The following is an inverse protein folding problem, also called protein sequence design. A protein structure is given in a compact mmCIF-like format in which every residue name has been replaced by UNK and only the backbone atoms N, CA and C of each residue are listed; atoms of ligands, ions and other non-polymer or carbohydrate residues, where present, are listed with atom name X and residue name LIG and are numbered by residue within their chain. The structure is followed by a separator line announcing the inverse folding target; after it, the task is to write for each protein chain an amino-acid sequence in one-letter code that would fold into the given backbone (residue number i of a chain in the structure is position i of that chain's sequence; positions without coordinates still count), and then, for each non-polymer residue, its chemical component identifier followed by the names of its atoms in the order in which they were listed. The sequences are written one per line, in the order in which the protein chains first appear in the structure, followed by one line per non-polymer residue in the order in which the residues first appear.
data_IF_730678062884
#
_entry.id   IF_730678062884
#
_cell.length_a   1.000
_cell.length_b   1.000
_cell.length_c   1.000
_cell.angle_alpha   90.00
_cell.angle_beta   90.00
_cell.angle_gamma   90.00
#
_symmetry.space_group_name_H-M   'P 1'
#
loop_
_entity.id
_entity.type
_entity.pdbx_description
1 polymer ?
#
# COMPACT_ATOMS: atom_id res chain seq x y z
N UNK A 1 2.34 13.05 -29.83
CA UNK A 1 2.71 12.18 -30.30
C UNK A 1 1.77 10.89 -30.15
N UNK A 2 1.62 10.58 -31.07
CA UNK A 2 0.31 9.52 -31.52
C UNK A 2 0.92 8.04 -31.06
N UNK A 3 -0.41 7.47 -30.28
CA UNK A 3 -0.15 5.50 -29.62
C UNK A 3 -0.80 5.11 -30.86
N UNK A 4 -0.04 4.22 -31.76
CA UNK A 4 -0.94 2.91 -32.38
C UNK A 4 -1.07 1.91 -31.76
N UNK A 5 -2.76 1.49 -32.00
CA UNK A 5 -2.75 -0.12 -31.23
C UNK A 5 -2.68 -0.60 -32.23
N UNK A 6 -1.84 -1.84 -32.25
CA UNK A 6 -1.32 -3.34 -32.71
C UNK A 6 -2.48 -3.83 -32.16
N UNK A 7 -3.49 -4.60 -32.33
CA UNK A 7 -4.13 -5.82 -32.21
C UNK A 7 -3.09 -7.15 -32.37
N UNK A 8 -2.98 -7.80 -31.20
CA UNK A 8 -1.76 -9.24 -31.22
C UNK A 8 -3.18 -10.52 -31.76
N UNK A 9 -2.52 -11.36 -33.01
CA UNK A 9 -3.50 -12.08 -34.05
C UNK A 9 -3.23 -13.21 -32.50
N UNK A 10 -3.69 -14.40 -32.26
CA UNK A 10 -4.22 -15.29 -31.78
C UNK A 10 -3.94 -16.72 -32.83
N UNK A 11 -2.99 -16.85 -33.04
CA UNK A 11 -2.80 -17.96 -34.12
C UNK A 11 -3.44 -19.34 -33.35
N UNK A 12 -4.38 -19.66 -34.13
CA UNK A 12 -4.97 -21.30 -33.45
C UNK A 12 -4.33 -22.44 -34.17
N UNK A 13 -3.88 -23.25 -33.19
CA UNK A 13 -2.93 -24.32 -33.81
C UNK A 13 -4.13 -25.33 -34.52
N UNK A 14 -3.60 -26.20 -34.99
CA UNK A 14 -3.84 -27.41 -35.87
C UNK A 14 -4.73 -28.46 -34.88
N UNK A 15 -6.03 -28.74 -35.18
CA UNK A 15 -6.17 -30.29 -34.44
C UNK A 15 -5.09 -31.14 -34.86
N UNK A 16 -4.53 -31.94 -33.84
CA UNK A 16 -3.93 -33.41 -34.22
C UNK A 16 -4.62 -34.35 -34.39
N UNK A 17 -4.84 -35.01 -35.85
CA UNK A 17 -5.39 -36.29 -36.18
C UNK A 17 -4.47 -37.15 -35.76
N UNK A 18 -4.79 -37.50 -34.27
CA UNK A 18 -4.85 -39.36 -34.27
C UNK A 18 -6.20 -39.81 -34.45
N UNK A 19 -5.66 -40.67 -35.65
CA UNK A 19 -6.94 -41.53 -35.93
C UNK A 19 -6.76 -43.20 -35.02
N UNK A 20 -7.56 -43.24 -34.51
CA UNK A 20 -7.47 -44.68 -33.77
C UNK A 20 -8.26 -45.47 -34.58
N UNK A 21 -7.26 -46.43 -35.34
CA UNK A 21 -7.78 -47.65 -36.03
C UNK A 21 -8.41 -48.86 -34.87
N UNK A 22 -10.00 -48.88 -34.41
CA UNK A 22 -10.08 -50.15 -33.50
C UNK A 22 -9.83 -51.31 -34.16
N UNK A 23 -9.80 -52.35 -33.36
CA UNK A 23 -9.84 -53.64 -33.96
C UNK A 23 -11.41 -54.00 -33.79
N UNK A 24 -11.65 -54.88 -34.99
CA UNK A 24 -12.82 -55.64 -34.69
C UNK A 24 -12.99 -56.20 -33.89
N UNK A 25 -14.33 -56.25 -32.74
CA UNK A 25 -14.87 -56.57 -31.64
C UNK A 25 -14.72 -58.86 -32.41
N UNK A 26 -14.28 -60.09 -31.51
CA UNK A 26 -14.48 -61.14 -31.81
C UNK A 26 -15.60 -61.10 -31.42
N UNK A 27 -16.64 -62.20 -32.26
CA UNK A 27 -17.65 -62.59 -32.22
C UNK A 27 -18.41 -63.25 -30.76
N UNK A 28 -19.40 -62.40 -29.91
CA UNK A 28 -19.44 -63.37 -28.35
C UNK A 28 -19.88 -64.65 -28.27
N UNK A 29 -18.90 -65.42 -27.68
CA UNK A 29 -19.51 -66.62 -27.30
C UNK A 29 -20.59 -66.80 -26.35
N UNK A 30 -21.86 -67.73 -26.85
CA UNK A 30 -23.51 -67.25 -26.22
C UNK A 30 -23.10 -67.24 -24.24
N UNK A 31 -23.55 -66.68 -23.37
CA UNK A 31 -23.48 -66.88 -22.03
C UNK A 31 -23.92 -67.99 -22.02
N UNK A 32 -23.06 -68.49 -20.70
CA UNK A 32 -23.23 -69.41 -20.36
C UNK A 32 -24.56 -69.70 -19.39
N UNK A 33 -24.86 -70.59 -19.47
CA UNK A 33 -26.61 -70.22 -18.09
C UNK A 33 -26.04 -70.28 -16.26
N UNK A 34 -26.40 -68.77 -16.05
CA UNK A 34 -25.69 -68.18 -14.84
C UNK A 34 -25.27 -69.02 -13.76
N UNK A 35 -23.98 -69.58 -13.74
CA UNK A 35 -23.68 -69.92 -12.38
C UNK A 35 -24.33 -68.93 -11.04
N UNK A 36 -25.50 -69.62 -10.63
CA UNK A 36 -26.01 -68.82 -9.04
C UNK A 36 -24.58 -68.05 -8.57
N UNK A 37 -24.79 -66.44 -9.12
CA UNK A 37 -23.32 -65.55 -8.25
C UNK A 37 -24.53 -65.56 -6.63
N UNK A 38 -23.84 -66.18 -6.04
CA UNK A 38 -24.07 -66.04 -4.57
C UNK A 38 -23.68 -64.36 -4.39
N UNK A 39 -24.93 -63.83 -3.75
CA UNK A 39 -24.69 -62.49 -3.00
C UNK A 39 -23.52 -62.49 -2.14
N UNK A 40 -22.62 -61.01 -2.79
CA UNK A 40 -21.35 -60.82 -2.10
C UNK A 40 -21.95 -61.17 -0.55
N UNK A 41 -21.20 -60.98 0.40
CA UNK A 41 -21.62 -60.94 1.86
C UNK A 41 -21.68 -59.68 2.49
N UNK A 42 -23.01 -59.29 2.82
CA UNK A 42 -22.80 -57.92 3.43
C UNK A 42 -21.96 -57.81 4.06
N UNK A 43 -20.76 -56.20 3.54
CA UNK A 43 -19.83 -56.10 4.44
C UNK A 43 -20.33 -55.88 5.77
N UNK A 44 -19.66 -56.66 6.72
CA UNK A 44 -19.70 -56.63 8.09
C UNK A 44 -19.61 -55.27 8.75
N UNK A 45 -20.53 -54.69 9.14
CA UNK A 45 -20.85 -53.39 10.45
C UNK A 45 -19.45 -53.01 10.95
N UNK A 46 -18.63 -53.36 10.91
CA UNK A 46 -16.94 -53.24 11.06
C UNK A 46 -16.55 -52.99 10.33
N UNK A 47 -16.67 -53.48 9.08
CA UNK A 47 -15.97 -52.92 7.47
C UNK A 47 -16.62 -51.64 7.25
N UNK A 48 -17.52 -51.57 7.31
CA UNK A 48 -18.67 -50.29 6.44
C UNK A 48 -18.37 -49.27 7.64
N UNK A 49 -17.98 -49.61 8.90
CA UNK A 49 -17.14 -48.83 9.75
C UNK A 49 -16.40 -47.69 9.61
N UNK A 50 -15.15 -48.81 9.55
CA UNK A 50 -13.77 -48.79 9.11
C UNK A 50 -13.74 -48.28 7.55
N UNK A 51 -14.72 -48.58 6.85
CA UNK A 51 -14.89 -47.64 5.48
C UNK A 51 -15.17 -45.77 5.44
N UNK A 52 -16.48 -45.86 6.40
CA UNK A 52 -16.72 -44.61 6.41
C UNK A 52 -15.46 -43.73 7.49
N UNK A 53 -14.55 -44.29 8.53
CA UNK A 53 -13.57 -43.74 9.53
C UNK A 53 -12.48 -43.37 8.44
N UNK A 54 -12.12 -43.82 6.99
CA UNK A 54 -11.15 -43.81 6.44
C UNK A 54 -11.66 -42.63 5.35
N UNK A 55 -12.83 -43.02 5.00
CA UNK A 55 -13.76 -41.37 3.83
C UNK A 55 -13.79 -40.64 4.38
N UNK A 56 -14.23 -40.23 5.44
CA UNK A 56 -14.82 -39.09 6.22
C UNK A 56 -13.59 -38.51 7.39
N UNK A 57 -13.04 -39.57 7.75
CA UNK A 57 -12.26 -39.19 8.89
C UNK A 57 -10.94 -38.61 8.36
N UNK A 58 -10.23 -39.29 7.66
CA UNK A 58 -8.36 -38.58 6.83
C UNK A 58 -9.26 -37.49 6.23
N UNK A 59 -10.03 -37.63 5.54
CA UNK A 59 -10.42 -35.77 5.08
C UNK A 59 -10.72 -34.73 6.07
N UNK A 60 -11.35 -34.81 6.89
CA UNK A 60 -11.09 -34.11 7.94
C UNK A 60 -10.17 -33.67 8.96
N UNK A 61 -9.66 -35.10 9.46
CA UNK A 61 -8.49 -34.50 9.98
C UNK A 61 -7.63 -34.06 9.07
N UNK A 62 -7.03 -34.50 7.63
CA UNK A 62 -6.09 -33.66 6.63
C UNK A 62 -6.74 -31.86 6.65
N UNK A 63 -7.65 -31.62 6.54
CA UNK A 63 -8.41 -30.29 6.39
C UNK A 63 -8.55 -29.21 7.85
N UNK A 64 -8.86 -30.34 8.96
CA UNK A 64 -8.35 -29.76 10.36
C UNK A 64 -6.55 -29.40 10.76
N UNK A 65 -5.74 -29.99 9.64
CA UNK A 65 -4.73 -30.12 10.34
C UNK A 65 -3.95 -28.95 9.06
N UNK A 66 -4.74 -29.05 7.83
CA UNK A 66 -4.43 -27.52 7.14
C UNK A 66 -4.68 -26.20 7.63
N UNK A 67 -6.00 -26.15 8.36
CA UNK A 67 -6.81 -25.20 8.82
C UNK A 67 -5.98 -24.84 9.92
N UNK A 68 -5.66 -25.73 10.77
CA UNK A 68 -4.49 -25.16 11.56
C UNK A 68 -3.16 -24.66 11.36
N UNK A 69 -2.02 -25.13 10.28
CA UNK A 69 -1.24 -24.87 9.82
C UNK A 69 -1.39 -23.60 9.47
N UNK A 70 -2.66 -23.54 8.25
CA UNK A 70 -2.98 -22.17 7.91
C UNK A 70 -3.44 -20.83 9.32
N UNK A 71 -3.74 -21.26 10.14
CA UNK A 71 -4.25 -20.66 11.29
C UNK A 71 -3.05 -20.07 12.29
N UNK A 72 -1.93 -20.64 12.03
CA UNK A 72 -1.15 -20.85 13.08
C UNK A 72 0.38 -20.42 12.14
N UNK A 73 0.05 -19.80 10.85
CA UNK A 73 1.41 -19.65 10.15
C UNK A 73 2.16 -18.37 10.28
N UNK A 74 2.43 -18.01 11.53
CA UNK A 74 3.20 -16.87 12.22
C UNK A 74 3.31 -16.98 13.12
N UNK A 75 5.18 -17.20 13.15
CA UNK A 75 5.37 -17.57 14.42
C UNK A 75 5.00 -17.24 15.54
N UNK A 76 5.17 -17.82 16.81
CA UNK A 76 4.01 -16.48 18.13
C UNK A 76 5.63 -16.08 18.47
N UNK A 77 7.06 -15.82 18.08
CA UNK A 77 8.28 -14.75 17.93
C UNK A 77 8.11 -14.20 16.79
N UNK A 78 7.31 -14.21 15.87
CA UNK A 78 7.64 -13.06 14.39
C UNK A 78 6.73 -12.01 14.91
N UNK A 79 8.11 -10.96 14.81
CA UNK A 79 7.77 -9.73 14.77
C UNK A 79 7.69 -8.73 13.48
N UNK A 80 6.43 -8.31 12.77
CA UNK A 80 6.85 -7.60 11.54
C UNK A 80 7.54 -5.93 11.78
N UNK A 81 8.49 -6.01 10.96
CA UNK A 81 9.55 -5.16 10.59
C UNK A 81 9.36 -4.20 9.41
N UNK A 82 9.58 -3.32 9.68
CA UNK A 82 9.49 -2.32 8.37
C UNK A 82 11.57 -2.67 7.43
N UNK A 83 11.48 -3.73 6.05
CA UNK A 83 11.89 -4.02 5.47
C UNK A 83 12.30 -2.78 4.78
N UNK A 84 11.81 -2.02 4.12
CA UNK A 84 12.07 -1.08 3.38
C UNK A 84 11.53 -1.47 1.83
N UNK A 85 11.50 -0.96 1.17
CA UNK A 85 10.41 -1.07 -0.62
C UNK A 85 12.08 -1.89 -1.11
N UNK A 86 12.91 -1.12 -1.19
CA UNK A 86 14.48 -2.12 -2.04
C UNK A 86 14.12 -3.87 -1.46
N UNK A 87 13.89 -4.37 -0.31
CA UNK A 87 13.94 -5.44 -0.56
C UNK A 87 12.50 -6.31 -1.42
N UNK A 88 11.50 -5.88 -1.11
CA UNK A 88 10.25 -5.70 -2.44
C UNK A 88 10.75 -5.79 -3.85
N UNK A 89 11.48 -4.87 -4.08
CA UNK A 89 12.37 -4.95 -5.20
C UNK A 89 12.94 -5.73 -6.15
N UNK A 90 13.62 -6.90 -5.15
CA UNK A 90 14.46 -7.95 -5.72
C UNK A 90 13.61 -8.80 -6.31
N UNK A 91 11.94 -9.35 -6.08
CA UNK A 91 11.16 -10.22 -6.73
C UNK A 91 10.25 -9.03 -7.27
N UNK A 92 10.09 -7.87 -7.08
CA UNK A 92 8.22 -7.48 -7.62
C UNK A 92 9.07 -6.04 -8.47
N UNK A 93 9.54 -6.59 -9.40
CA UNK A 93 10.47 -5.63 -10.29
C UNK A 93 9.19 -4.71 -11.23
N UNK A 94 8.12 -5.84 -11.60
CA UNK A 94 7.49 -4.79 -12.84
C UNK A 94 6.51 -3.69 -12.09
N UNK A 95 6.31 -4.36 -10.37
CA UNK A 95 5.14 -3.35 -9.99
C UNK A 95 6.15 -2.44 -9.37
N UNK A 96 7.41 -2.57 -8.71
CA UNK A 96 8.46 -1.31 -8.50
C UNK A 96 8.46 -0.23 -9.39
N UNK A 97 9.04 -0.75 -11.15
CA UNK A 97 8.93 -0.17 -12.08
C UNK A 97 7.46 1.24 -12.20
N UNK A 98 6.44 0.40 -11.68
CA UNK A 98 5.06 1.09 -12.10
C UNK A 98 5.00 2.55 -10.51
N UNK A 99 5.76 1.82 -9.68
CA UNK A 99 5.10 2.87 -8.48
C UNK A 99 6.36 3.73 -8.33
N UNK A 100 7.56 3.49 -8.98
CA UNK A 100 8.38 4.44 -8.87
C UNK A 100 8.21 6.11 -9.86
N UNK A 101 8.73 7.06 -9.14
CA UNK A 101 7.68 8.27 -9.98
C UNK A 101 6.53 8.44 -9.77
N UNK A 102 5.76 7.37 -9.02
CA UNK A 102 4.32 7.84 -8.89
C UNK A 102 3.97 8.70 -7.88
N UNK A 103 2.87 9.17 -8.00
CA UNK A 103 2.25 10.09 -6.47
C UNK A 103 2.67 9.32 -5.36
N UNK A 104 2.65 8.26 -5.09
CA UNK A 104 2.31 7.40 -3.79
C UNK A 104 4.28 7.26 -3.58
N UNK A 105 4.84 7.01 -4.87
CA UNK A 105 6.68 7.16 -4.36
C UNK A 105 7.24 9.01 -4.13
N UNK A 106 6.37 9.91 -4.72
CA UNK A 106 6.32 11.62 -4.68
C UNK A 106 6.41 11.45 -3.53
N UNK A 107 5.11 11.36 -2.78
CA UNK A 107 4.05 11.73 -1.99
C UNK A 107 4.58 12.44 -0.52
N UNK A 108 5.93 11.84 -0.04
CA UNK A 108 7.20 12.65 0.73
C UNK A 108 8.34 12.11 0.67
N UNK A 109 8.38 13.60 0.40
CA UNK A 109 10.42 13.61 0.26
C UNK A 109 11.52 14.98 0.79
N UNK A 110 12.66 14.15 1.68
CA UNK A 110 13.04 15.53 1.93
C UNK A 110 12.81 17.17 0.82
N UNK A 111 13.23 18.00 2.01
CA UNK A 111 12.96 19.05 1.39
C UNK A 111 14.34 19.83 0.84
N UNK A 112 14.35 19.09 -0.51
CA UNK A 112 16.14 19.51 -0.94
C UNK A 112 15.85 20.55 -2.16
N UNK A 113 16.77 21.02 -3.36
CA UNK A 113 16.52 21.57 -4.45
C UNK A 113 15.73 20.98 -5.63
N UNK A 114 16.20 19.62 -5.48
CA UNK A 114 15.16 18.86 -6.62
C UNK A 114 13.75 18.53 -6.23
N UNK A 115 13.25 18.60 -4.73
CA UNK A 115 11.78 18.55 -4.49
C UNK A 115 10.98 19.38 -3.89
N UNK A 116 11.87 20.21 -3.69
CA UNK A 116 10.73 21.74 -3.36
C UNK A 116 10.68 22.41 -4.50
N UNK A 117 8.96 22.24 -4.64
CA UNK A 117 8.41 23.09 -5.86
C UNK A 117 8.09 24.65 -5.63
N UNK A 118 7.90 25.27 -4.69
CA UNK A 118 7.77 26.28 -3.52
C UNK A 118 8.93 27.51 -4.25
N UNK A 119 8.46 28.75 -4.41
CA UNK A 119 9.45 29.44 -4.41
C UNK A 119 9.71 30.66 -3.42
N UNK A 120 11.25 29.67 -2.65
CA UNK A 120 11.68 30.54 -1.43
C UNK A 120 12.04 31.43 -1.28
N UNK A 121 11.46 32.48 -2.26
CA UNK A 121 12.32 34.21 -2.66
C UNK A 121 11.68 35.15 -1.47
N UNK A 122 11.28 34.88 -0.73
CA UNK A 122 11.09 35.86 0.48
C UNK A 122 9.23 36.24 0.17
N UNK A 123 8.37 35.14 -0.48
CA UNK A 123 6.94 35.48 -0.75
C UNK A 123 6.28 34.74 0.24
N UNK A 124 5.13 36.05 0.38
CA UNK A 124 4.58 36.25 1.00
C UNK A 124 3.11 35.87 1.26
N UNK A 125 2.40 35.54 2.53
CA UNK A 125 0.95 35.52 2.31
C UNK A 125 0.16 35.89 3.83
N UNK A 126 -0.98 36.76 3.17
CA UNK A 126 -1.54 37.26 4.54
C UNK A 126 -2.88 36.89 5.02
N UNK A 127 -2.71 36.32 6.02
CA UNK A 127 -4.30 35.37 6.13
C UNK A 127 -4.11 35.75 8.06
N UNK A 128 -5.90 35.68 8.43
CA UNK A 128 -6.15 36.45 9.27
C UNK A 128 -5.07 37.43 9.98
N UNK A 129 -4.66 38.31 9.41
CA UNK A 129 -3.86 39.35 10.22
C UNK A 129 -2.58 38.76 10.49
N UNK A 130 -2.31 37.67 10.07
CA UNK A 130 -0.96 37.14 10.43
C UNK A 130 -0.29 37.31 8.69
N UNK A 131 0.79 37.91 9.24
CA UNK A 131 2.40 37.64 7.70
C UNK A 131 3.23 37.05 7.68
N UNK A 132 2.94 35.72 6.75
CA UNK A 132 3.63 34.97 7.15
C UNK A 132 4.80 35.01 5.82
N UNK A 133 5.65 34.23 5.43
CA UNK A 133 7.00 34.59 4.24
C UNK A 133 7.47 33.16 3.93
N UNK A 134 7.50 32.68 2.92
CA UNK A 134 8.67 31.33 2.75
C UNK A 134 9.57 32.03 2.25
N UNK A 135 10.86 31.30 2.69
CA UNK A 135 12.58 31.85 2.45
C UNK A 135 13.37 31.07 2.53
N UNK A 136 14.68 31.10 1.78
CA UNK A 136 15.86 30.07 2.35
C UNK A 136 17.52 30.76 2.83
N UNK A 137 17.30 30.19 4.14
CA UNK A 137 18.90 30.28 4.38
C UNK A 137 19.91 29.29 4.26
N UNK A 138 20.61 29.52 3.45
CA UNK A 138 21.29 28.90 2.60
C UNK A 138 20.71 27.87 2.01
N UNK A 139 21.22 26.44 2.12
CA UNK A 139 20.55 25.26 1.91
C UNK A 139 19.29 25.13 2.64
N UNK A 140 18.84 25.60 3.37
CA UNK A 140 17.41 25.53 4.28
C UNK A 140 15.77 26.53 3.98
N UNK A 141 14.93 25.39 3.78
CA UNK A 141 13.96 26.03 3.52
C UNK A 141 13.33 26.32 4.79
N UNK A 142 12.80 27.82 5.04
CA UNK A 142 12.23 28.04 6.06
C UNK A 142 11.06 28.99 5.72
N UNK A 143 10.18 28.85 7.01
CA UNK A 143 8.62 29.51 6.46
C UNK A 143 8.67 29.87 7.95
N UNK A 144 8.56 31.29 7.68
CA UNK A 144 8.11 32.58 8.98
C UNK A 144 6.43 32.79 9.16
N UNK A 145 6.23 32.05 10.27
CA UNK A 145 5.08 32.10 10.29
C UNK A 145 4.54 32.44 12.40
N UNK A 146 2.97 32.48 12.64
CA UNK A 146 2.93 32.51 14.05
C UNK A 146 3.09 30.93 14.66
N UNK A 147 4.09 30.56 15.78
CA UNK A 147 4.26 29.20 16.37
C UNK A 147 3.21 29.37 17.29
N UNK A 148 3.37 27.98 18.31
CA UNK A 148 2.37 27.97 19.46
C UNK A 148 2.86 28.68 20.55
N UNK A 149 3.28 29.67 20.33
CA UNK A 149 3.28 30.64 21.78
C UNK A 149 2.58 32.22 21.29
N UNK A 150 2.14 32.21 19.83
CA UNK A 150 1.70 33.38 19.08
C UNK A 150 2.89 33.77 18.83
N UNK A 151 4.11 33.95 18.58
CA UNK A 151 5.08 34.84 18.51
C UNK A 151 5.50 34.03 16.77
N UNK A 152 5.96 35.01 16.07
CA UNK A 152 6.50 34.80 14.88
C UNK A 152 7.93 34.09 14.89
N UNK A 153 8.25 33.06 13.99
CA UNK A 153 9.22 32.65 14.22
C UNK A 153 9.86 31.71 12.70
N UNK A 154 11.09 31.07 12.58
CA UNK A 154 11.34 30.52 11.87
C UNK A 154 11.29 29.13 12.23
N UNK A 155 10.54 28.15 10.87
CA UNK A 155 10.62 26.90 11.31
C UNK A 155 11.01 26.14 9.53
N UNK A 156 11.78 25.10 9.96
CA UNK A 156 12.60 24.91 8.92
C UNK A 156 12.10 23.51 8.04
N UNK A 157 11.63 23.54 7.02
CA UNK A 157 11.14 22.72 6.53
C UNK A 157 12.15 21.31 5.95
N UNK A 158 12.00 20.20 6.87
CA UNK A 158 12.41 19.02 6.49
C UNK A 158 11.70 18.28 5.67
N UNK A 159 10.56 18.27 5.27
CA UNK A 159 9.83 17.16 4.12
C UNK A 159 9.15 18.25 3.58
N UNK A 160 8.81 18.01 2.06
CA UNK A 160 7.83 18.14 1.23
C UNK A 160 6.36 17.20 1.09
N UNK A 161 5.42 17.35 1.09
CA UNK A 161 4.04 16.32 0.94
C UNK A 161 3.05 16.95 -0.61
N UNK A 162 3.77 15.94 -0.86
CA UNK A 162 2.71 15.49 -2.79
C UNK A 162 3.45 16.92 -3.54
N UNK A 163 3.17 16.59 -4.80
CA UNK A 163 3.55 17.08 -5.82
C UNK A 163 2.77 18.02 -7.02
N UNK A 164 1.45 17.40 -7.19
CA UNK A 164 0.31 18.57 -8.06
C UNK A 164 -0.68 17.88 -7.65
N UNK A 165 -1.69 18.57 -7.63
CA UNK A 165 -1.20 20.15 -7.63
C UNK A 165 -1.46 20.97 -6.48
N UNK A 166 -1.27 20.28 -5.53
CA UNK A 166 -0.58 20.79 -3.77
C UNK A 166 0.48 20.27 -3.38
N UNK A 167 1.42 21.11 -3.13
CA UNK A 167 2.84 20.80 -2.02
C UNK A 167 2.52 21.42 -0.47
N UNK A 168 2.55 20.78 0.66
CA UNK A 168 2.88 20.89 1.88
C UNK A 168 3.91 20.64 2.58
N UNK A 169 4.15 21.92 3.20
CA UNK A 169 5.73 21.78 4.17
C UNK A 169 5.47 20.72 5.43
N UNK A 170 6.49 20.21 5.52
CA UNK A 170 6.40 19.66 7.02
C UNK A 170 7.68 20.08 7.67
N UNK A 171 7.13 20.65 9.21
CA UNK A 171 8.42 20.56 10.24
C UNK A 171 8.48 19.91 11.56
N UNK A 172 9.64 20.09 11.64
CA UNK A 172 9.89 19.16 13.32
C UNK A 172 9.67 20.38 14.34
N UNK A 173 8.99 19.69 15.65
CA UNK A 173 8.81 20.23 17.15
C UNK A 173 9.11 19.55 17.83
N UNK A 174 9.45 20.25 19.21
CA UNK A 174 9.61 20.15 20.38
C UNK A 174 10.73 18.78 20.47
N UNK A 175 11.82 19.00 19.46
CA UNK A 175 13.01 18.33 18.89
C UNK A 175 14.09 18.66 20.52
N UNK A 176 13.78 17.21 21.60
CA UNK A 176 15.13 17.44 22.55
C UNK A 176 16.41 17.75 22.13
N UNK A 177 17.57 18.54 22.58
CA UNK A 177 18.28 19.04 22.15
C UNK A 177 19.41 17.78 22.07
N UNK A 178 19.39 16.52 23.00
CA UNK A 178 20.21 15.55 22.66
C UNK A 178 19.29 14.16 21.85
N UNK A 179 18.41 14.58 20.74
CA UNK A 179 17.55 13.26 20.19
C UNK A 179 18.58 13.21 19.02
N UNK A 180 19.17 11.86 18.45
CA UNK A 180 19.74 11.77 17.65
C UNK A 180 19.75 12.06 16.14
N UNK A 181 20.51 13.09 15.09
CA UNK A 181 20.18 13.48 13.59
C UNK A 181 19.44 12.08 13.25
N UNK A 182 19.78 10.99 13.58
CA UNK A 182 18.61 9.71 12.74
C UNK A 182 17.36 9.51 13.03
N UNK A 183 16.69 10.79 14.71
CA UNK A 183 15.57 10.07 14.55
C UNK A 183 14.92 11.57 14.14
N UNK A 184 13.51 11.29 14.06
CA UNK A 184 12.33 12.41 13.46
C UNK A 184 11.73 12.66 14.67
N UNK A 185 11.51 14.07 15.09
CA UNK A 185 11.16 14.76 16.00
C UNK A 185 9.24 14.63 15.40
N UNK A 186 8.49 15.52 16.71
CA UNK A 186 7.24 15.80 16.14
C UNK A 186 7.45 16.36 14.84
N UNK A 187 6.69 15.39 13.90
CA UNK A 187 6.32 16.27 12.58
C UNK A 187 4.74 16.67 12.44
N UNK A 188 5.02 18.38 11.72
CA UNK A 188 3.30 18.87 11.61
C UNK A 188 3.81 19.37 10.38
N UNK A 189 2.14 19.05 9.74
CA UNK A 189 2.20 20.04 8.17
C UNK A 189 1.71 21.38 8.42
N UNK A 190 2.56 22.71 7.68
CA UNK A 190 2.18 23.72 7.87
C UNK A 190 0.81 24.07 7.06
N UNK A 191 -0.48 24.54 7.46
CA UNK A 191 -1.47 25.23 6.69
C UNK A 191 -1.12 25.84 5.58
N UNK A 192 0.50 26.60 5.82
CA UNK A 192 0.75 27.11 4.61
C UNK A 192 1.66 26.39 3.47
N UNK A 193 0.65 26.57 2.16
CA UNK A 193 0.73 25.18 0.87
C UNK A 193 1.30 25.88 -0.12
N UNK A 194 1.84 25.32 -0.48
CA UNK A 194 1.85 25.79 -2.59
C UNK A 194 0.94 24.88 -3.49
N UNK A 195 0.61 26.32 -4.06
CA UNK A 195 -0.21 25.80 -5.42
C UNK A 195 0.82 25.35 -6.33
N UNK A 196 1.18 24.31 -7.05
CA UNK A 196 1.91 23.76 -7.55
C UNK A 196 1.32 24.41 -9.47
N UNK A 197 -0.03 24.02 -9.35
CA UNK A 197 -0.35 24.65 -10.95
C UNK A 197 -0.36 26.39 -11.08
N UNK A 198 -0.67 27.03 -9.78
CA UNK A 198 -0.43 28.40 -10.29
C UNK A 198 0.75 29.07 -9.30
N UNK A 199 1.55 28.46 -9.09
CA UNK A 199 2.84 28.97 -8.77
C UNK A 199 2.49 29.89 -7.16
N UNK A 200 1.77 29.58 -6.28
CA UNK A 200 1.67 30.60 -5.59
C UNK A 200 1.30 29.86 -4.13
N UNK A 201 2.09 30.81 -2.95
CA UNK A 201 1.84 30.34 -1.83
C UNK A 201 0.44 30.48 -1.42
N UNK A 202 -0.21 29.45 -0.49
CA UNK A 202 -1.61 30.03 -0.31
C UNK A 202 -2.02 29.39 1.57
N UNK A 203 -2.89 30.02 2.22
CA UNK A 203 -3.45 29.49 3.26
C UNK A 203 -4.67 28.60 3.44
N UNK A 204 -4.27 27.17 3.51
CA UNK A 204 -5.00 25.97 3.45
C UNK A 204 -6.13 25.50 4.74
N UNK A 205 -7.07 26.63 4.83
CA UNK A 205 -7.83 26.62 6.03
C UNK A 205 -8.91 25.23 6.17
N UNK A 206 -9.38 24.95 7.46
CA UNK A 206 -10.09 23.76 7.51
C UNK A 206 -11.14 24.34 6.89
N UNK A 207 -12.06 22.98 6.36
CA UNK A 207 -13.41 23.40 5.04
C UNK A 207 -14.42 23.85 5.95
N UNK A 208 -14.33 23.58 7.23
CA UNK A 208 -15.77 24.38 8.19
C UNK A 208 -15.35 25.29 8.74
N UNK A 209 -14.19 25.74 8.76
CA UNK A 209 -13.38 26.89 9.64
C UNK A 209 -13.44 28.15 8.92
N UNK A 210 -14.05 29.43 8.90
CA UNK A 210 -13.79 30.58 8.28
C UNK A 210 -13.12 31.89 9.43
N UNK A 211 -11.91 31.30 10.97
CA UNK A 211 -12.20 31.93 11.72
C UNK A 211 -10.69 31.97 12.07
N UNK A 212 -9.76 32.53 12.60
CA UNK A 212 -8.72 32.24 13.47
C UNK A 212 -8.45 31.50 14.70
N UNK A 213 -8.31 30.48 14.09
CA UNK A 213 -7.72 29.37 15.16
C UNK A 213 -7.01 29.56 16.20
N UNK A 214 -7.08 29.43 17.63
CA UNK A 214 -6.23 29.85 18.91
C UNK A 214 -5.24 28.98 18.81
N UNK A 215 -4.34 28.95 19.31
CA UNK A 215 -3.00 28.15 19.58
C UNK A 215 -3.55 27.05 20.72
N UNK A 216 -4.61 26.71 21.04
CA UNK A 216 -5.27 26.24 22.45
C UNK A 216 -6.57 25.12 21.47
N UNK A 217 -6.58 25.37 20.14
CA UNK A 217 -7.54 25.01 19.36
C UNK A 217 -6.89 23.15 18.84
N UNK A 218 -7.67 22.16 18.91
CA UNK A 218 -7.32 21.11 18.28
C UNK A 218 -6.90 21.30 17.04
N UNK A 219 -7.73 21.98 16.01
CA UNK A 219 -7.39 22.45 15.02
C UNK A 219 -6.29 23.18 14.08
N UNK A 220 -6.02 24.18 15.30
CA UNK A 220 -4.59 24.45 15.06
C UNK A 220 -3.74 23.80 14.57
N UNK A 221 -2.78 24.74 13.76
CA UNK A 221 -1.31 23.99 12.84
C UNK A 221 -0.62 22.91 14.14
N UNK A 222 -0.34 23.47 15.12
CA UNK A 222 0.44 23.05 16.03
C UNK A 222 0.09 22.09 17.02
N UNK A 223 -1.24 21.83 16.78
CA UNK A 223 -2.08 20.75 17.33
C UNK A 223 -2.16 19.07 17.12
N UNK A 224 -3.17 18.21 17.57
CA UNK A 224 -2.81 17.02 17.32
C UNK A 224 -4.14 16.47 16.38
N UNK A 225 -5.18 17.50 16.13
CA UNK A 225 -6.09 17.06 15.25
C UNK A 225 -6.28 17.76 14.13
N UNK A 226 -5.02 18.15 13.55
CA UNK A 226 -4.79 18.74 12.13
C UNK A 226 -4.95 17.22 11.42
N UNK A 227 -5.49 17.28 10.52
CA UNK A 227 -5.54 16.33 9.21
C UNK A 227 -5.17 16.59 8.02
#
# INVERSE_FOLDING_TARGET
MYWSQTPISLNRLPPSAVGFSMPKRPKSAKPNPAADSDPSPPLNNRNRFAFWLIFLGLPLLATGYLAADWWVGIPPEAQATYVGRQTCAECHVAEMKKWEDSDHDLAINLATDETVLGDFNDVEVKHYGILSRIHRDGDRFLVHTEGPDRLMMDFEVKYVFGVGPLQQYMVEFDRPANMPEDEIARLQVLRLSWDAEKEELFYLSPPDVDEKLGPNDPLHWTRSAQI
#
